data_IF_841564141791
#
_entry.id   IF_841564141791
#
_cell.length_a   1.000
_cell.length_b   1.000
_cell.length_c   1.000
_cell.angle_alpha   90.00
_cell.angle_beta   90.00
_cell.angle_gamma   90.00
#
_symmetry.space_group_name_H-M   'P 1'
#
loop_
_entity.id
_entity.type
_entity.pdbx_description
1 polymer ?
#
# COMPACT_ATOMS: atom_id res chain seq x y z
N UNK A 1 -12.06 2.56 17.54
CA UNK A 1 -11.24 1.95 17.57
C UNK A 1 -10.69 2.09 16.31
N UNK A 2 -9.33 2.33 15.82
CA UNK A 2 -9.05 2.04 14.26
C UNK A 2 -7.36 1.43 14.45
N UNK A 3 -7.24 1.04 12.97
CA UNK A 3 -6.28 0.50 12.94
C UNK A 3 -5.20 1.54 11.78
N UNK A 4 -3.64 1.49 12.38
CA UNK A 4 -2.37 1.86 11.45
C UNK A 4 -1.43 1.56 10.99
N UNK A 5 -1.64 0.86 9.57
CA UNK A 5 -0.50 -0.28 8.98
C UNK A 5 0.59 0.70 8.84
N UNK A 6 1.39 0.11 9.67
CA UNK A 6 3.47 0.75 9.27
C UNK A 6 3.81 -0.02 8.59
N UNK A 7 3.82 0.61 7.18
CA UNK A 7 4.58 -0.26 5.95
C UNK A 7 6.12 -0.74 6.09
N UNK A 8 6.41 0.37 6.36
CA UNK A 8 8.39 -0.06 6.90
C UNK A 8 8.69 -1.03 7.98
N UNK A 9 7.72 -1.37 8.92
CA UNK A 9 7.73 -2.38 9.47
C UNK A 9 7.48 -3.63 9.31
N UNK A 10 6.28 -3.55 8.32
CA UNK A 10 5.82 -4.88 8.05
C UNK A 10 6.57 -5.03 6.81
N UNK A 11 6.94 -4.72 6.03
CA UNK A 11 7.74 -5.15 5.22
C UNK A 11 8.80 -6.15 5.44
N UNK A 12 9.28 -5.16 6.43
CA UNK A 12 10.73 -5.94 7.07
C UNK A 12 10.36 -7.24 7.68
N UNK A 13 9.48 -7.08 8.53
CA UNK A 13 9.05 -7.92 9.50
C UNK A 13 8.54 -9.62 8.73
N UNK A 14 8.07 -9.23 7.30
CA UNK A 14 6.90 -10.19 6.35
C UNK A 14 7.90 -11.10 5.27
N UNK A 15 9.20 -9.94 5.26
CA UNK A 15 10.49 -10.47 4.29
C UNK A 15 11.49 -11.02 4.89
N UNK A 16 11.99 -10.85 6.10
CA UNK A 16 12.81 -10.72 7.57
C UNK A 16 13.99 -10.26 6.86
N UNK A 17 13.52 -9.37 6.12
CA UNK A 17 14.92 -8.22 5.25
C UNK A 17 14.53 -6.55 6.34
N UNK A 18 16.30 -6.72 6.79
CA UNK A 18 16.73 -5.38 7.40
C UNK A 18 17.22 -4.45 6.39
N UNK A 19 16.42 -3.01 6.17
CA UNK A 19 16.61 -2.23 5.40
C UNK A 19 17.38 -1.47 5.35
N UNK A 20 18.21 -1.01 7.21
CA UNK A 20 19.71 -0.71 7.32
C UNK A 20 20.58 -1.25 6.62
N UNK A 21 20.40 -2.30 6.66
CA UNK A 21 21.61 -3.74 6.33
C UNK A 21 21.80 -3.62 4.63
N UNK A 22 22.51 -2.84 4.65
CA UNK A 22 23.27 -2.71 2.65
C UNK A 22 23.28 -4.21 2.10
N UNK A 23 23.97 -5.36 2.68
CA UNK A 23 23.98 -6.34 2.29
C UNK A 23 22.66 -7.13 1.77
N UNK A 24 21.34 -6.32 2.14
CA UNK A 24 19.66 -7.25 2.12
C UNK A 24 18.97 -6.57 2.10
N UNK A 25 19.21 -4.79 1.48
CA UNK A 25 18.41 -3.75 1.39
C UNK A 25 18.19 -3.85 -0.24
N UNK A 26 18.52 -4.20 -1.05
CA UNK A 26 18.34 -4.31 -2.34
C UNK A 26 16.72 -5.49 -2.34
N UNK A 27 16.79 -6.34 -1.51
CA UNK A 27 15.57 -7.71 -1.23
C UNK A 27 14.17 -6.42 -1.38
N UNK A 28 14.43 -5.65 -0.20
CA UNK A 28 13.03 -4.81 0.37
C UNK A 28 12.17 -4.40 -1.26
N UNK A 29 11.11 -5.28 -1.22
CA UNK A 29 10.17 -5.02 -1.44
C UNK A 29 8.26 -4.70 -1.30
N UNK A 30 7.94 -3.26 -1.43
CA UNK A 30 7.05 -3.23 -1.06
C UNK A 30 5.96 -3.82 -2.07
N UNK A 31 5.72 -4.41 -3.22
CA UNK A 31 5.16 -4.90 -4.13
C UNK A 31 5.15 -6.22 -4.26
N UNK A 32 6.00 -7.03 -2.93
CA UNK A 32 6.22 -8.30 -2.69
C UNK A 32 4.32 -8.98 -2.32
N UNK A 33 4.28 -9.85 -3.20
CA UNK A 33 2.63 -10.79 -3.13
C UNK A 33 2.63 -10.72 -1.58
N UNK A 34 2.89 -11.09 -0.87
CA UNK A 34 2.90 -11.36 0.53
C UNK A 34 2.24 -9.92 1.29
N UNK A 35 2.96 -9.32 1.05
CA UNK A 35 3.16 -7.52 1.58
C UNK A 35 1.55 -7.10 0.75
N UNK A 36 1.72 -7.29 0.27
CA UNK A 36 0.51 -6.77 -0.66
C UNK A 36 -0.97 -6.94 -0.14
N UNK A 37 -0.91 -8.69 0.42
CA UNK A 37 -2.31 -9.40 0.88
C UNK A 37 -1.73 -9.04 2.04
N UNK A 38 -1.10 -8.91 2.64
CA UNK A 38 -1.29 -8.78 4.61
C UNK A 38 -2.07 -7.12 4.31
N UNK A 39 -1.42 -6.29 3.28
CA UNK A 39 -2.49 -5.11 3.36
C UNK A 39 -3.52 -5.06 3.23
N UNK A 40 -4.07 -5.65 2.12
CA UNK A 40 -4.87 -5.93 1.52
C UNK A 40 -6.30 -6.33 2.59
N UNK A 41 -6.03 -7.58 3.24
CA UNK A 41 -6.31 -8.71 4.28
C UNK A 41 -6.67 -7.44 5.16
N UNK A 42 -5.89 -6.54 5.98
CA UNK A 42 -6.12 -6.04 6.88
C UNK A 42 -7.11 -5.05 6.51
N UNK A 43 -6.99 -3.97 5.27
CA UNK A 43 -8.17 -3.42 5.11
C UNK A 43 -9.48 -3.76 5.23
N UNK A 44 -9.66 -5.21 4.48
CA UNK A 44 -10.64 -5.53 4.44
C UNK A 44 -11.11 -6.24 5.85
N UNK A 45 -10.51 -6.35 6.94
CA UNK A 45 -11.24 -7.16 7.73
C UNK A 45 -11.01 -5.75 8.66
N UNK A 46 -10.96 -4.55 8.23
CA UNK A 46 -11.07 -3.27 9.06
C UNK A 46 -12.89 -3.07 8.97
N UNK A 47 -12.70 -2.83 7.18
CA UNK A 47 -14.49 -2.52 6.81
C UNK A 47 -15.02 -3.13 6.98
N UNK A 48 -15.38 -4.96 6.81
CA UNK A 48 -16.15 -5.62 7.54
C UNK A 48 -16.39 -5.69 8.65
N UNK A 49 -15.73 -4.82 9.80
CA UNK A 49 -16.04 -4.53 11.09
C UNK A 49 -16.16 -3.21 11.36
N UNK A 50 -16.63 -2.26 10.17
CA UNK A 50 -17.28 -1.10 10.48
C UNK A 50 -15.49 -0.24 11.34
N UNK A 51 -14.95 -0.97 11.31
CA UNK A 51 -13.44 0.03 11.93
C UNK A 51 -12.37 1.09 11.12
N UNK A 52 -11.95 1.94 11.37
CA UNK A 52 -11.10 2.50 10.72
C UNK A 52 -9.78 2.34 10.17
N UNK A 53 -9.35 2.45 8.99
CA UNK A 53 -7.97 1.71 8.98
C UNK A 53 -6.98 2.77 8.24
N UNK A 54 -5.89 3.65 8.64
CA UNK A 54 -5.08 3.70 7.37
C UNK A 54 -4.18 3.20 7.20
N UNK A 55 -2.84 3.95 6.47
CA UNK A 55 -1.65 3.53 6.13
C UNK A 55 -1.01 4.70 6.51
N UNK A 56 0.94 4.25 6.99
CA UNK A 56 1.53 5.54 7.48
C UNK A 56 2.75 4.58 6.82
N UNK A 57 4.12 5.49 7.10
CA UNK A 57 5.45 5.19 6.36
C UNK A 57 5.25 5.83 4.79
N UNK A 58 6.02 5.27 3.87
CA UNK A 58 6.90 5.70 2.87
C UNK A 58 5.54 5.04 2.18
N UNK A 59 4.75 4.18 2.02
CA UNK A 59 4.21 3.93 1.08
C UNK A 59 3.12 4.58 0.82
N UNK A 60 2.42 5.31 1.89
CA UNK A 60 1.12 5.91 1.94
C UNK A 60 1.78 7.59 1.05
N UNK A 61 3.00 7.74 1.55
CA UNK A 61 3.32 8.93 0.29
C UNK A 61 3.51 8.62 -0.61
N UNK A 62 3.80 7.39 -1.39
CA UNK A 62 4.24 7.21 -2.44
C UNK A 62 3.11 7.40 -3.75
N UNK A 63 3.38 8.12 -4.73
CA UNK A 63 2.14 8.21 -5.36
C UNK A 63 1.84 7.26 -6.60
N UNK A 64 2.97 6.07 -6.70
CA UNK A 64 2.76 5.13 -7.86
C UNK A 64 1.93 4.17 -6.67
N UNK A 65 2.12 3.88 -5.47
CA UNK A 65 0.77 3.21 -4.72
C UNK A 65 -0.04 3.67 -4.41
N UNK A 66 -0.60 4.68 -4.63
CA UNK A 66 -1.91 5.41 -4.34
C UNK A 66 -2.93 5.17 -4.85
N UNK A 67 -2.59 4.60 -6.07
CA UNK A 67 -4.26 3.83 -7.03
C UNK A 67 -4.28 2.63 -6.20
N UNK A 68 -3.16 1.62 -5.94
CA UNK A 68 -3.31 0.87 -5.28
C UNK A 68 -4.11 0.49 -4.19
N UNK A 69 -3.77 1.67 -2.85
CA UNK A 69 -4.25 1.64 -1.98
C UNK A 69 -5.58 1.60 -2.22
N UNK A 70 -6.23 2.95 -3.30
CA UNK A 70 -7.03 3.37 -3.14
C UNK A 70 -8.11 2.01 -3.65
N UNK A 71 -7.82 1.18 -4.46
CA UNK A 71 -8.79 -0.07 -5.31
C UNK A 71 -8.33 -0.95 -4.53
N UNK A 72 -7.66 -0.94 -3.10
CA UNK A 72 -7.79 -1.96 -1.83
C UNK A 72 -9.00 -1.55 -0.86
N UNK A 73 -9.47 -0.21 -1.31
CA UNK A 73 -10.16 0.50 -0.44
C UNK A 73 -9.81 1.38 0.25
N UNK A 74 -8.70 1.96 0.95
CA UNK A 74 -7.91 2.56 1.78
C UNK A 74 -8.59 4.24 1.46
N UNK A 75 -9.06 4.59 2.52
CA UNK A 75 -9.58 5.92 2.52
C UNK A 75 -8.65 6.93 3.46
N UNK A 76 -7.84 6.28 4.32
CA UNK A 76 -6.70 7.62 5.34
C UNK A 76 -5.60 7.45 4.82
N UNK A 77 -5.00 7.91 5.01
CA UNK A 77 -3.47 8.53 4.15
C UNK A 77 -2.88 9.15 5.39
N UNK A 78 -1.77 8.83 5.97
CA UNK A 78 -1.18 9.37 6.83
C UNK A 78 0.76 9.93 6.06
N UNK A 79 1.09 10.47 5.74
CA UNK A 79 2.52 10.48 5.06
C UNK A 79 3.09 12.46 5.55
N UNK A 80 4.19 12.15 5.10
CA UNK A 80 5.35 13.67 5.48
C UNK A 80 4.56 14.82 4.40
N UNK A 81 4.39 15.95 4.71
CA UNK A 81 3.34 17.09 4.41
C UNK A 81 3.79 17.41 3.10
N UNK A 82 5.23 17.20 2.59
CA UNK A 82 5.64 17.85 1.14
C UNK A 82 5.12 16.36 0.22
N UNK A 83 4.83 15.44 0.26
CA UNK A 83 4.21 14.34 0.00
C UNK A 83 2.17 14.17 -0.66
N UNK A 84 2.18 15.49 0.50
CA UNK A 84 0.50 15.33 0.41
C UNK A 84 -0.32 15.96 -0.93
N UNK A 85 0.42 16.98 -1.61
CA UNK A 85 -0.33 17.89 -2.67
C UNK A 85 0.01 16.77 -3.67
N UNK A 86 0.65 15.97 -4.11
CA UNK A 86 0.87 15.21 -5.11
C UNK A 86 0.40 13.87 -4.86
N UNK A 87 0.06 13.01 -3.48
CA UNK A 87 -1.31 12.14 -3.53
C UNK A 87 -2.20 12.41 -3.03
N UNK A 88 -2.78 13.91 -3.03
CA UNK A 88 -3.78 14.69 -3.52
C UNK A 88 -4.31 14.93 -4.78
N UNK A 89 -3.59 15.24 -5.43
CA UNK A 89 -3.50 15.31 -7.07
C UNK A 89 -4.00 13.55 -7.82
N UNK A 90 -3.22 12.62 -6.91
CA UNK A 90 -3.16 11.59 -7.87
C UNK A 90 -4.70 10.82 -7.25
N UNK A 91 -4.99 10.93 -5.90
CA UNK A 91 -6.60 10.65 -5.74
C UNK A 91 -7.73 11.26 -6.16
N UNK A 92 -7.70 12.68 -6.70
CA UNK A 92 -8.62 13.58 -7.39
C UNK A 92 -9.03 13.19 -8.57
N UNK A 93 -7.76 12.41 -9.15
CA UNK A 93 -7.82 12.00 -11.01
C UNK A 93 -8.05 10.20 -10.67
N UNK A 94 -8.18 9.71 -9.62
CA UNK A 94 -8.11 8.35 -9.39
C UNK A 94 -9.95 8.06 -9.71
N UNK A 95 -10.31 7.32 -10.40
CA UNK A 95 -11.83 6.48 -10.59
C UNK A 95 -11.62 5.26 -9.82
N UNK A 96 -11.97 5.12 -8.57
CA UNK A 96 -11.97 4.10 -7.73
C UNK A 96 -12.67 2.72 -8.14
N UNK A 97 -13.80 2.95 -8.57
CA UNK A 97 -14.91 2.27 -9.14
C UNK A 97 -14.42 0.99 -10.35
N UNK A 98 -12.78 2.10 -11.11
CA UNK A 98 -12.06 1.39 -11.80
C UNK A 98 -10.79 0.31 -11.25
N UNK A 99 -10.56 1.15 -10.34
CA UNK A 99 -8.94 0.48 -9.19
C UNK A 99 -9.38 -0.46 -8.65
N UNK A 100 -11.09 -0.56 -8.37
CA UNK A 100 -10.70 -1.88 -7.64
C UNK A 100 -10.35 -3.40 -8.23
N UNK A 101 -10.93 -3.38 -9.45
CA UNK A 101 -10.99 -4.41 -10.84
C UNK A 101 -9.45 -4.87 -10.81
N UNK A 102 -8.72 -3.86 -10.98
CA UNK A 102 -7.28 -3.64 -11.20
C UNK A 102 -6.43 -3.91 -9.84
N UNK A 103 -6.68 -3.50 -8.74
CA UNK A 103 -6.23 -3.77 -7.90
C UNK A 103 -6.06 -5.65 -7.05
N UNK A 104 -7.59 -5.86 -7.69
CA UNK A 104 -7.62 -7.57 -7.51
C UNK A 104 -7.11 -8.30 -8.44
N UNK A 105 -6.49 -7.78 -9.58
CA UNK A 105 -5.51 -8.13 -10.60
C UNK A 105 -4.00 -8.22 -10.21
N UNK A 106 -3.71 -7.06 -9.57
CA UNK A 106 -2.70 -7.12 -9.03
C UNK A 106 -2.08 -8.04 -7.55
N UNK A 107 -3.25 -8.31 -6.73
CA UNK A 107 -3.23 -9.00 -5.96
C UNK A 107 -2.78 -10.35 -5.91
N UNK A 108 -3.53 -10.93 -7.45
CA UNK A 108 -3.38 -12.18 -8.26
C UNK A 108 -2.07 -12.30 -8.96
N UNK A 109 -1.17 -11.25 -9.40
CA UNK A 109 0.10 -11.58 -9.73
C UNK A 109 0.87 -12.00 -9.39
N UNK A 110 1.64 -13.28 -9.59
CA UNK A 110 2.77 -13.54 -9.17
C UNK A 110 4.14 -12.87 -9.26
N UNK A 111 3.93 -11.52 -9.99
CA UNK A 111 4.70 -10.41 -11.02
C UNK A 111 3.86 -8.83 -10.28
N UNK A 112 3.25 -8.10 -8.88
CA UNK A 112 2.68 -7.50 -9.26
C UNK A 112 3.23 -6.08 -9.78
N UNK A 113 4.73 -6.38 -9.40
CA UNK A 113 5.32 -5.09 -10.62
C UNK A 113 5.18 -4.48 -12.05
N UNK A 114 5.12 -5.84 -12.92
CA UNK A 114 4.53 -5.60 -13.80
C UNK A 114 2.95 -5.06 -14.19
N UNK A 115 2.59 -4.78 -13.70
CA UNK A 115 1.18 -4.36 -13.45
C UNK A 115 0.88 -2.31 -12.58
N UNK A 116 2.15 -2.49 -12.44
CA UNK A 116 2.53 -1.07 -12.02
C UNK A 116 2.28 -0.11 -13.30
N UNK A 117 1.87 1.12 -12.84
CA UNK A 117 1.95 1.96 -14.11
C UNK A 117 3.26 2.45 -13.85
N UNK A 118 4.17 2.70 -14.55
CA UNK A 118 5.26 3.35 -15.35
C UNK A 118 5.60 4.83 -15.35
#
# INVERSE_FOLDING_TARGET
DFLSIGTNDLIQYTLAIDRADESVAHLYDPLHPAVLRLVADTIAACQAQGKGVSVCGEMAGDVTMTKLLLGLGLRSFSMHPSQVLSVKQRVILSDTSKLKIWAEQVLDSDDPAELMPR
#
